data_IF_953773958987
#
_entry.id   IF_953773958987
#
_cell.length_a   1.000
_cell.length_b   1.000
_cell.length_c   1.000
_cell.angle_alpha   90.00
_cell.angle_beta   90.00
_cell.angle_gamma   90.00
#
_symmetry.space_group_name_H-M   'P 1'
#
loop_
_entity.id
_entity.type
_entity.pdbx_description
1 polymer ?
#
# COMPACT_ATOMS: atom_id res chain seq x y z
N UNK A 1 48.64 16.04 -36.83
CA UNK A 1 47.85 16.71 -37.12
C UNK A 1 46.84 15.50 -36.65
N UNK A 2 47.50 14.31 -35.63
CA UNK A 2 45.96 13.63 -35.36
C UNK A 2 46.18 12.91 -33.53
N UNK A 3 46.94 13.83 -32.95
CA UNK A 3 46.63 14.02 -31.49
C UNK A 3 45.78 14.65 -30.21
N UNK A 4 45.15 15.79 -31.23
CA UNK A 4 44.38 17.11 -30.77
C UNK A 4 42.88 16.63 -31.20
N UNK A 5 42.91 15.01 -31.57
CA UNK A 5 41.21 15.08 -31.85
C UNK A 5 40.86 14.14 -30.47
N UNK A 6 41.95 13.68 -30.14
CA UNK A 6 41.56 12.34 -28.69
C UNK A 6 41.39 13.31 -27.70
N UNK A 7 42.25 14.33 -28.03
CA UNK A 7 42.30 14.73 -26.34
C UNK A 7 40.92 16.10 -26.20
N UNK A 8 39.91 16.50 -27.02
CA UNK A 8 39.10 16.57 -27.36
C UNK A 8 37.54 15.88 -27.30
N UNK A 9 37.72 14.59 -28.04
CA UNK A 9 37.00 13.62 -27.52
C UNK A 9 36.60 13.36 -26.20
N UNK A 10 37.89 13.09 -25.22
CA UNK A 10 38.22 12.59 -23.97
C UNK A 10 37.74 13.85 -22.72
N UNK A 11 37.70 14.88 -22.99
CA UNK A 11 37.14 16.30 -22.45
C UNK A 11 35.54 16.14 -23.02
N UNK A 12 34.62 16.08 -23.48
CA UNK A 12 34.00 16.18 -23.93
C UNK A 12 32.63 14.75 -23.10
N UNK A 13 33.31 13.55 -23.26
CA UNK A 13 33.36 12.48 -22.30
C UNK A 13 32.97 12.48 -20.82
N UNK A 14 34.24 13.02 -20.41
CA UNK A 14 34.25 13.96 -19.02
C UNK A 14 33.01 14.88 -18.60
N UNK A 15 32.58 15.29 -19.49
CA UNK A 15 31.69 16.84 -19.50
C UNK A 15 30.24 16.05 -19.47
N UNK A 16 30.25 14.82 -19.84
CA UNK A 16 28.58 14.26 -19.46
C UNK A 16 28.09 13.25 -18.91
N UNK A 17 29.03 13.19 -17.48
CA UNK A 17 29.02 12.06 -16.40
C UNK A 17 28.26 13.08 -15.21
N UNK A 18 28.08 14.48 -15.64
CA UNK A 18 27.26 14.96 -14.63
C UNK A 18 26.06 14.50 -14.52
N UNK A 19 25.48 12.95 -13.74
CA UNK A 19 24.29 12.91 -13.37
C UNK A 19 23.22 13.50 -12.25
N UNK A 20 23.03 14.60 -12.82
CA UNK A 20 22.66 15.20 -11.51
C UNK A 20 21.29 14.53 -10.72
N UNK A 21 21.92 13.97 -10.23
CA UNK A 21 21.16 13.18 -8.75
C UNK A 21 20.31 14.72 -8.23
N UNK A 22 19.36 15.05 -9.10
CA UNK A 22 18.34 16.21 -8.70
C UNK A 22 17.81 15.08 -7.33
N UNK A 23 18.09 16.66 -5.74
CA UNK A 23 17.15 15.53 -5.15
C UNK A 23 16.06 15.53 -5.04
N UNK A 24 15.29 14.27 -4.40
CA UNK A 24 13.94 14.00 -4.47
C UNK A 24 13.90 14.89 -3.46
N UNK A 25 13.29 15.85 -3.62
CA UNK A 25 12.24 16.48 -2.33
C UNK A 25 11.58 15.25 -2.13
N UNK A 26 11.98 15.19 -0.74
CA UNK A 26 10.93 13.84 0.34
C UNK A 26 10.47 14.85 0.74
N UNK A 27 9.06 15.14 -0.09
CA UNK A 27 7.69 15.83 0.30
C UNK A 27 7.19 15.18 1.74
N UNK A 28 7.40 15.64 2.82
CA UNK A 28 6.50 15.51 4.30
C UNK A 28 5.50 14.61 3.75
N UNK A 29 4.96 13.42 4.46
CA UNK A 29 3.58 12.93 4.50
C UNK A 29 2.59 13.32 4.61
N UNK A 30 1.68 13.77 3.56
CA UNK A 30 0.92 14.36 3.30
C UNK A 30 -0.55 13.63 3.92
N UNK A 31 -0.42 12.48 4.54
CA UNK A 31 -0.98 11.85 4.33
C UNK A 31 -1.06 10.63 6.00
N UNK A 32 -1.50 10.36 6.71
CA UNK A 32 -1.31 10.11 8.32
C UNK A 32 -3.04 8.75 8.22
N UNK A 33 -1.89 7.57 8.20
CA UNK A 33 -3.01 6.31 9.12
C UNK A 33 -3.16 6.06 10.24
N UNK A 34 -4.12 6.39 10.53
CA UNK A 34 -4.43 6.26 11.89
C UNK A 34 -4.49 5.07 12.44
N UNK A 35 -5.60 4.20 11.99
CA UNK A 35 -5.90 3.17 12.15
C UNK A 35 -6.41 1.80 10.75
N UNK A 36 -5.62 0.77 10.97
CA UNK A 36 -5.44 0.45 9.39
C UNK A 36 -6.15 -1.24 10.08
N UNK A 37 -6.76 -1.55 11.37
CA UNK A 37 -6.74 -3.01 11.61
C UNK A 37 -7.58 -3.47 10.63
N UNK A 38 -7.37 -5.26 11.08
CA UNK A 38 -8.20 -6.03 10.48
C UNK A 38 -8.57 -7.60 11.17
N UNK A 39 -9.60 -7.82 11.46
CA UNK A 39 -9.69 -9.08 12.12
C UNK A 39 -10.64 -9.81 10.83
N UNK A 40 -10.52 -11.06 11.33
CA UNK A 40 -11.58 -12.18 10.68
C UNK A 40 -12.19 -12.94 11.51
N UNK A 41 -13.32 -13.72 11.10
CA UNK A 41 -14.16 -14.72 11.60
C UNK A 41 -14.28 -15.51 10.40
N UNK A 42 -13.16 -16.90 10.98
CA UNK A 42 -13.11 -18.00 10.06
C UNK A 42 -14.33 -18.65 9.63
N UNK A 43 -13.91 -18.44 7.74
CA UNK A 43 -14.41 -18.63 6.66
C UNK A 43 -15.67 -17.95 6.22
N UNK A 44 -16.10 -17.20 7.07
CA UNK A 44 -16.99 -15.88 7.50
C UNK A 44 -16.64 -14.60 6.52
N UNK A 45 -15.99 -13.99 7.20
CA UNK A 45 -15.16 -12.99 6.40
C UNK A 45 -14.23 -12.53 7.29
N UNK A 46 -13.49 -11.61 6.39
CA UNK A 46 -12.29 -10.35 6.83
C UNK A 46 -13.10 -9.25 6.77
N UNK A 47 -12.50 -8.36 7.96
CA UNK A 47 -13.10 -7.03 8.40
C UNK A 47 -12.02 -5.79 8.13
N UNK A 48 -11.77 -5.24 7.25
CA UNK A 48 -10.56 -4.44 6.81
C UNK A 48 -10.98 -3.11 7.63
N UNK A 49 -11.06 -2.48 8.26
CA UNK A 49 -10.74 -0.89 8.71
C UNK A 49 -9.55 -0.32 8.67
N UNK A 50 -9.91 1.34 8.23
CA UNK A 50 -9.54 2.34 7.45
C UNK A 50 -9.44 3.58 8.64
N UNK A 51 -8.95 4.41 9.16
CA UNK A 51 -9.13 5.78 9.52
C UNK A 51 -7.47 6.67 9.11
N UNK A 52 -7.87 7.22 8.16
CA UNK A 52 -6.93 8.13 7.02
C UNK A 52 -7.12 9.43 7.51
N UNK A 53 -6.03 10.39 7.16
CA UNK A 53 -6.04 12.10 7.16
C UNK A 53 -5.27 12.36 6.60
N UNK A 54 -6.10 13.68 5.79
CA UNK A 54 -4.88 14.10 4.88
C UNK A 54 -5.24 15.80 4.58
N UNK A 55 -3.60 16.75 4.34
CA UNK A 55 -4.02 17.81 3.92
C UNK A 55 -5.35 18.38 2.61
N UNK A 56 -5.07 17.55 1.32
CA UNK A 56 -6.09 17.57 0.45
C UNK A 56 -7.19 16.62 0.82
N UNK A 57 -8.49 17.03 0.82
CA UNK A 57 -9.52 15.96 0.53
C UNK A 57 -9.26 14.69 -0.26
N UNK A 58 -9.24 14.16 0.67
CA UNK A 58 -8.77 12.38 -0.06
C UNK A 58 -10.25 11.59 -1.46
N UNK A 59 -10.33 12.00 -2.19
CA UNK A 59 -11.66 11.32 -2.86
C UNK A 59 -11.24 9.93 -3.14
N UNK A 60 -10.65 8.88 -3.15
CA UNK A 60 -10.65 8.03 -3.39
C UNK A 60 -10.11 7.03 -2.49
N UNK A 61 -10.36 5.59 -1.91
CA UNK A 61 -9.67 4.69 -1.11
C UNK A 61 -9.79 2.92 -1.71
N UNK A 62 -8.29 2.60 -2.09
CA UNK A 62 -8.56 1.24 -2.28
C UNK A 62 -7.67 0.69 -0.84
N UNK A 63 -8.82 -0.87 -0.72
CA UNK A 63 -7.74 -1.80 0.11
C UNK A 63 -7.49 -2.62 -1.18
N UNK A 64 -5.84 -3.27 -0.74
CA UNK A 64 -5.29 -3.94 -1.52
C UNK A 64 -5.12 -5.42 -0.64
N UNK A 65 -5.05 -6.45 -1.13
CA UNK A 65 -4.75 -8.19 -0.13
C UNK A 65 -4.06 -8.84 -0.61
N UNK A 66 -3.90 -9.95 -0.40
CA UNK A 66 -3.39 -11.27 -0.96
C UNK A 66 -3.12 -12.16 0.79
N UNK A 67 -2.93 -13.62 0.27
CA UNK A 67 -2.24 -14.45 0.98
C UNK A 67 -0.90 -14.11 0.96
N UNK A 68 -0.16 -14.58 1.98
CA UNK A 68 1.50 -14.56 1.55
C UNK A 68 1.79 -15.64 1.30
N UNK A 69 2.47 -15.30 0.28
CA UNK A 69 3.35 -15.84 -1.36
C UNK A 69 2.70 -16.40 -2.20
N UNK A 70 0.98 -15.84 -2.17
CA UNK A 70 0.45 -15.96 -3.59
C UNK A 70 1.02 -14.80 -4.36
N UNK A 71 0.56 -14.47 -5.79
CA UNK A 71 0.67 -13.53 -6.81
C UNK A 71 -0.62 -13.01 -7.24
N UNK A 72 -1.30 -13.57 -6.55
CA UNK A 72 -2.95 -12.64 -7.24
C UNK A 72 -3.09 -11.45 -6.01
N UNK A 73 -2.98 -10.45 -6.50
CA UNK A 73 -3.47 -9.09 -5.65
C UNK A 73 -5.09 -8.81 -5.78
N UNK A 74 -5.77 -9.21 -4.65
CA UNK A 74 -7.04 -8.82 -4.75
C UNK A 74 -7.40 -7.09 -4.23
N UNK A 75 -8.20 -6.51 -4.47
CA UNK A 75 -8.25 -5.04 -4.88
C UNK A 75 -9.77 -4.80 -4.57
N UNK A 76 -10.17 -3.87 -3.62
CA UNK A 76 -11.60 -3.49 -3.28
C UNK A 76 -11.17 -2.07 -3.08
N UNK A 77 -12.62 -1.11 -3.72
CA UNK A 77 -12.35 0.51 -3.79
C UNK A 77 -14.04 0.78 -2.66
N UNK A 78 -13.96 0.72 -1.89
CA UNK A 78 -15.00 1.22 -0.68
C UNK A 78 -15.22 2.64 -0.96
N UNK A 79 -16.45 2.86 -1.39
CA UNK A 79 -17.22 4.36 -1.72
C UNK A 79 -16.73 4.76 -0.80
N UNK A 80 -16.56 6.44 -0.98
CA UNK A 80 -16.30 7.86 0.15
C UNK A 80 -16.45 9.00 -0.75
N UNK A 81 -17.18 9.93 0.39
CA UNK A 81 -17.10 11.05 -0.04
C UNK A 81 -15.95 11.96 0.30
N UNK A 82 -15.56 13.07 -0.75
CA UNK A 82 -14.58 13.65 -0.56
C UNK A 82 -13.99 14.44 0.82
N UNK A 83 -13.23 14.05 1.78
CA UNK A 83 -12.53 14.60 3.35
C UNK A 83 -11.41 14.58 3.20
N UNK A 84 -10.87 15.20 4.31
CA UNK A 84 -9.87 15.17 4.79
C UNK A 84 -9.83 14.28 5.64
N UNK A 85 -10.54 13.56 6.11
CA UNK A 85 -10.61 12.56 7.54
C UNK A 85 -11.55 11.45 6.65
N UNK A 86 -11.05 10.19 6.34
CA UNK A 86 -11.72 8.90 6.15
C UNK A 86 -12.12 7.57 7.05
N UNK A 87 -13.31 7.63 7.39
CA UNK A 87 -13.44 6.28 8.62
C UNK A 87 -14.04 5.31 7.66
N UNK A 88 -13.49 4.14 7.22
CA UNK A 88 -14.09 2.96 6.56
C UNK A 88 -13.43 1.56 7.16
N UNK A 89 -15.31 0.72 6.62
CA UNK A 89 -14.98 -0.40 6.98
C UNK A 89 -15.11 -1.28 5.88
N UNK A 90 -14.62 -2.12 5.95
CA UNK A 90 -15.03 -3.11 4.11
C UNK A 90 -15.26 -4.64 4.53
N UNK A 91 -15.71 -5.11 4.63
CA UNK A 91 -16.03 -6.81 4.39
C UNK A 91 -15.74 -7.26 3.15
N UNK A 92 -14.65 -8.46 3.49
CA UNK A 92 -14.70 -9.35 2.24
C UNK A 92 -15.43 -10.44 2.71
N UNK A 93 -16.31 -11.01 1.75
CA UNK A 93 -17.11 -12.51 1.84
C UNK A 93 -15.61 -13.37 1.67
N UNK A 94 -15.52 -14.15 2.52
CA UNK A 94 -14.79 -15.71 2.80
C UNK A 94 -15.78 -16.88 2.10
N UNK A 95 -16.96 -16.89 3.00
CA UNK A 95 -17.75 -18.18 1.87
C UNK A 95 -17.32 -18.11 0.61
N UNK A 96 -17.34 -17.68 -0.33
CA UNK A 96 -17.53 -17.23 -1.81
C UNK A 96 -16.37 -17.76 -2.16
N UNK A 97 -15.00 -17.58 -1.70
CA UNK A 97 -13.68 -18.08 -1.94
C UNK A 97 -12.90 -19.12 -0.99
N UNK A 98 -12.76 -20.29 -0.49
CA UNK A 98 -12.22 -20.60 0.63
C UNK A 98 -11.02 -20.39 0.47
N UNK A 99 -10.55 -20.09 1.74
CA UNK A 99 -8.73 -19.70 2.21
C UNK A 99 -8.51 -20.47 3.18
N UNK A 100 -7.61 -21.38 3.09
CA UNK A 100 -7.56 -22.66 4.47
C UNK A 100 -6.71 -22.03 5.80
N UNK A 101 -6.96 -22.07 6.97
CA UNK A 101 -6.24 -21.99 8.30
C UNK A 101 -5.40 -21.69 8.05
N UNK A 102 -4.81 -21.00 8.93
CA UNK A 102 -2.97 -20.32 9.23
C UNK A 102 -2.16 -19.98 8.11
N UNK A 103 -3.12 -19.31 7.50
CA UNK A 103 -2.64 -18.16 6.08
C UNK A 103 -2.17 -16.95 7.35
N UNK A 104 -0.96 -15.89 7.05
CA UNK A 104 -0.85 -14.76 6.56
C UNK A 104 -1.47 -14.13 5.44
N UNK A 105 -2.53 -12.71 5.79
CA UNK A 105 -2.92 -11.98 5.02
C UNK A 105 -2.11 -10.83 4.82
N UNK A 106 -1.56 -10.73 4.01
CA UNK A 106 -0.75 -9.28 3.57
C UNK A 106 -2.46 -8.59 2.68
N UNK A 107 -2.09 -6.97 4.06
CA UNK A 107 -2.74 -6.27 2.90
C UNK A 107 -2.17 -4.62 3.26
N UNK A 108 -2.43 -3.46 2.33
CA UNK A 108 -2.42 -2.46 2.81
C UNK A 108 -3.50 -1.37 1.28
N UNK A 109 -3.51 -0.79 2.23
CA UNK A 109 -4.04 0.82 1.71
C UNK A 109 -3.92 2.07 0.38
N UNK A 110 -4.60 2.52 -0.38
CA UNK A 110 -4.07 3.29 -1.03
C UNK A 110 -4.98 4.31 -0.86
N UNK A 111 -4.30 5.83 -0.77
CA UNK A 111 -5.46 6.81 -0.89
C UNK A 111 -5.08 7.72 -2.28
N UNK A 112 -6.29 8.07 -2.76
CA UNK A 112 -5.97 9.29 -3.75
C UNK A 112 -6.43 10.98 -3.49
N UNK A 113 -5.85 11.61 -3.44
CA UNK A 113 -6.10 13.13 -2.96
C UNK A 113 -6.99 13.94 -3.68
N UNK A 114 -7.32 15.09 -3.81
CA UNK A 114 -8.57 15.66 -4.68
C UNK A 114 -7.05 16.28 -5.91
N UNK A 115 -5.77 16.89 -5.62
CA UNK A 115 -4.94 17.21 -6.26
C UNK A 115 -4.07 16.15 -6.48
N UNK A 116 -4.31 14.70 -6.64
CA UNK A 116 -4.06 14.25 -7.93
C UNK A 116 -3.12 13.25 -7.14
N UNK A 117 -2.30 13.32 -5.69
CA UNK A 117 -1.22 12.83 -5.18
C UNK A 117 -2.30 11.59 -4.34
N UNK A 118 -1.11 10.55 -4.79
CA UNK A 118 -1.33 9.37 -4.39
C UNK A 118 -0.31 8.92 -3.18
N UNK A 119 -1.41 8.29 -2.24
CA UNK A 119 -0.30 7.72 -0.81
C UNK A 119 -0.26 6.53 -0.73
N UNK A 120 0.55 4.99 -0.30
CA UNK A 120 -0.15 4.00 -0.04
C UNK A 120 0.62 3.77 1.44
N UNK A 121 0.04 3.17 2.30
CA UNK A 121 0.55 2.97 3.48
C UNK A 121 1.46 1.50 4.05
N UNK A 122 2.35 1.14 4.65
CA UNK A 122 3.15 0.21 4.74
C UNK A 122 2.10 -1.31 5.16
N UNK A 123 2.29 -2.30 4.38
CA UNK A 123 1.83 -3.88 4.37
C UNK A 123 1.83 -3.29 5.93
N UNK A 124 0.45 -4.14 5.97
CA UNK A 124 0.12 -4.82 7.59
C UNK A 124 0.15 -6.62 7.20
N UNK A 125 -0.44 -7.23 8.23
CA UNK A 125 -0.58 -8.80 8.10
C UNK A 125 -1.96 -9.18 9.38
N UNK A 126 -2.88 -9.78 8.71
CA UNK A 126 -3.74 -10.27 9.49
C UNK A 126 -3.44 -11.98 9.56
N UNK A 127 -3.02 -12.36 10.48
CA UNK A 127 -3.42 -14.20 10.55
C UNK A 127 -4.57 -14.48 10.70
N UNK A 128 -5.19 -15.36 9.52
CA UNK A 128 -6.30 -15.97 9.05
C UNK A 128 -6.42 -17.34 10.13
N UNK A 129 -6.59 -17.67 10.69
CA UNK A 129 -7.19 -18.69 11.46
C UNK A 129 -8.21 -19.29 12.28
N UNK A 130 -8.75 -20.16 12.95
CA UNK A 130 -9.79 -20.85 13.14
C UNK A 130 -9.50 -20.66 14.49
N UNK A 131 -10.32 -19.53 14.99
CA UNK A 131 -10.14 -19.16 16.31
C UNK A 131 -11.31 -19.83 17.37
N UNK A 132 -12.46 -20.97 16.59
CA UNK A 132 -13.39 -22.03 17.30
C UNK A 132 -13.12 -22.09 18.18
N UNK A 133 -11.86 -22.51 18.95
CA UNK A 133 -11.42 -23.45 19.85
C UNK A 133 -10.51 -22.69 20.78
N UNK A 134 -10.84 -22.16 21.73
CA UNK A 134 -10.21 -21.54 23.27
C UNK A 134 -9.18 -22.87 23.29
N UNK A 135 -7.52 -22.55 22.79
CA UNK A 135 -6.82 -23.77 23.35
C UNK A 135 -5.85 -23.48 24.27
N UNK A 136 -6.21 -21.97 25.69
CA UNK A 136 -6.24 -21.87 26.89
C UNK A 136 -7.05 -23.02 27.98
N UNK A 137 -7.69 -23.37 27.42
CA UNK A 137 -8.76 -24.41 28.34
C UNK A 137 -8.56 -26.06 28.12
N UNK A 138 -7.61 -25.97 27.53
CA UNK A 138 -7.58 -28.36 27.44
C UNK A 138 -5.71 -28.46 28.27
#
# INVERSE_FOLDING_TARGET
MRTSLRAFALLILALSAVVVAAPRSTRAANVSFVDMSATSIFQRSMTFNLTVEAISPIVEVALFWQPAGDRVLQAAYPSVEPNRRIVVSHDVDTNADYLPPGLDIIYHWRVTEQDGDVTESQPQTLFYMDDGLDWNHV
#
